data_IF_759328934144
#
_entry.id   IF_759328934144
#
_cell.length_a   1.000
_cell.length_b   1.000
_cell.length_c   1.000
_cell.angle_alpha   90.00
_cell.angle_beta   90.00
_cell.angle_gamma   90.00
#
_symmetry.space_group_name_H-M   'P 1'
#
loop_
_entity.id
_entity.type
_entity.pdbx_description
1 polymer ?
#
# COMPACT_ATOMS: atom_id res chain seq x y z
N UNK A 1 2.72 -5.26 18.63
CA UNK A 1 3.19 -5.20 16.93
C UNK A 1 4.59 -5.54 16.84
N UNK A 2 5.07 -7.03 16.90
CA UNK A 2 6.30 -7.62 16.60
C UNK A 2 6.88 -7.88 15.16
N UNK A 3 5.71 -8.21 14.38
CA UNK A 3 5.60 -8.84 13.54
C UNK A 3 5.46 -8.37 11.79
N UNK A 4 6.27 -6.95 11.52
CA UNK A 4 7.03 -6.75 10.25
C UNK A 4 7.99 -7.52 10.23
N UNK A 5 8.06 -8.70 9.52
CA UNK A 5 9.58 -9.34 9.45
C UNK A 5 10.08 -8.73 8.12
N UNK A 6 10.93 -7.59 8.84
CA UNK A 6 11.31 -6.40 7.62
C UNK A 6 12.60 -7.76 7.52
N UNK A 7 13.41 -8.20 6.43
CA UNK A 7 14.44 -8.09 6.17
C UNK A 7 15.75 -7.49 6.98
N UNK A 8 16.34 -8.19 7.23
CA UNK A 8 17.82 -7.62 8.06
C UNK A 8 18.67 -6.34 7.41
N UNK A 9 18.03 -5.78 6.07
CA UNK A 9 18.80 -4.85 5.64
C UNK A 9 17.49 -3.54 5.31
N UNK A 10 16.50 -4.28 5.62
CA UNK A 10 14.96 -3.13 4.89
C UNK A 10 15.12 -2.39 5.92
N UNK A 11 14.23 -1.28 5.87
CA UNK A 11 14.12 -0.26 6.51
C UNK A 11 13.01 -0.19 6.92
N UNK A 12 12.59 0.50 7.90
CA UNK A 12 10.82 0.92 8.44
C UNK A 12 10.10 1.79 7.14
N UNK A 13 9.30 1.21 6.68
CA UNK A 13 8.76 2.06 5.06
C UNK A 13 7.72 3.06 6.14
N UNK A 14 7.44 2.61 6.88
CA UNK A 14 6.00 3.44 7.66
C UNK A 14 6.60 5.37 8.36
N UNK A 15 5.82 6.08 8.42
CA UNK A 15 5.83 7.14 9.45
C UNK A 15 4.37 7.35 9.34
N UNK A 16 4.39 7.25 11.24
CA UNK A 16 3.06 7.32 12.00
C UNK A 16 2.33 8.54 11.70
N UNK A 17 1.25 8.52 11.22
CA UNK A 17 0.32 9.78 11.69
C UNK A 17 -0.56 9.43 13.37
N UNK A 18 0.01 10.57 13.87
CA UNK A 18 -0.89 10.36 15.58
C UNK A 18 -2.31 11.07 15.71
N UNK A 19 -2.35 11.92 14.43
CA UNK A 19 -3.51 13.14 15.03
C UNK A 19 -3.49 13.70 13.32
N UNK A 20 -4.61 13.89 13.34
CA UNK A 20 -4.82 15.03 11.77
C UNK A 20 -3.86 16.41 12.30
N UNK A 21 -3.60 17.14 13.26
CA UNK A 21 -3.52 18.06 13.97
C UNK A 21 -2.02 18.48 14.12
N UNK A 22 -1.40 17.10 14.20
CA UNK A 22 0.20 16.96 13.85
C UNK A 22 1.07 18.13 13.68
N UNK A 23 1.79 18.52 14.05
CA UNK A 23 2.82 19.79 13.15
C UNK A 23 3.87 18.86 12.28
N UNK A 24 4.29 17.70 12.43
CA UNK A 24 5.30 16.97 11.93
C UNK A 24 4.72 16.01 11.79
N UNK A 25 5.21 14.97 10.61
CA UNK A 25 5.08 13.88 11.13
C UNK A 25 6.20 12.86 12.12
N UNK A 26 5.71 11.38 12.65
CA UNK A 26 6.64 11.30 13.47
C UNK A 26 8.08 11.14 12.50
N UNK A 27 9.21 11.03 13.06
CA UNK A 27 10.24 10.80 12.45
C UNK A 27 10.78 9.60 11.73
N UNK A 28 10.41 9.18 10.21
CA UNK A 28 10.60 7.79 9.45
C UNK A 28 11.39 6.84 9.99
N UNK A 29 10.67 5.87 10.04
CA UNK A 29 11.22 4.64 11.51
C UNK A 29 10.73 5.01 12.42
N UNK A 30 9.27 4.88 12.93
CA UNK A 30 8.19 5.09 14.09
C UNK A 30 8.28 3.33 14.35
N UNK A 31 9.47 3.13 15.03
CA UNK A 31 9.80 1.40 15.36
C UNK A 31 8.99 1.06 16.55
N UNK A 32 8.18 -0.22 16.27
CA UNK A 32 7.41 -0.58 17.63
C UNK A 32 8.37 -1.21 18.60
N UNK A 33 7.68 -1.22 19.88
CA UNK A 33 6.70 -1.03 20.13
C UNK A 33 5.86 0.33 20.18
N UNK A 34 4.41 0.78 19.34
CA UNK A 34 4.26 1.84 19.36
C UNK A 34 3.04 1.74 20.54
N UNK A 35 2.45 2.47 21.55
CA UNK A 35 2.03 2.66 22.15
C UNK A 35 0.16 3.19 22.27
N UNK A 36 -0.67 2.63 22.26
CA UNK A 36 -1.94 3.02 22.02
C UNK A 36 -2.50 4.58 21.58
N UNK A 37 -3.03 5.06 20.63
CA UNK A 37 -3.64 6.38 20.63
C UNK A 37 -4.70 6.24 19.49
N UNK A 38 -5.40 7.93 20.14
CA UNK A 38 -6.42 8.41 19.38
C UNK A 38 -6.22 8.87 18.58
N UNK A 39 -6.42 8.56 17.18
CA UNK A 39 -6.23 9.06 15.85
C UNK A 39 -7.19 10.32 15.74
N UNK A 40 -8.27 10.98 15.96
CA UNK A 40 -8.84 11.46 14.92
C UNK A 40 -9.90 11.67 13.99
N UNK A 41 -9.01 10.09 13.06
CA UNK A 41 -9.66 9.48 11.83
C UNK A 41 -10.97 8.87 11.40
N UNK A 42 -11.44 8.54 13.08
CA UNK A 42 -12.63 7.72 13.25
C UNK A 42 -13.79 8.28 12.65
N UNK A 43 -14.36 7.86 11.32
CA UNK A 43 -15.37 8.27 10.46
C UNK A 43 -15.22 8.60 9.20
N UNK A 44 -13.61 8.66 9.15
CA UNK A 44 -12.97 9.26 7.89
C UNK A 44 -13.46 8.28 6.87
N UNK A 45 -13.38 8.46 5.20
CA UNK A 45 -13.81 7.25 4.35
C UNK A 45 -12.35 7.03 3.21
N UNK A 46 -12.01 6.44 2.96
CA UNK A 46 -10.82 6.15 2.30
C UNK A 46 -10.33 7.47 1.56
N UNK A 47 -11.09 7.70 0.53
CA UNK A 47 -11.45 9.16 -0.55
C UNK A 47 -10.76 10.68 0.78
N UNK A 48 -10.82 10.54 1.76
CA UNK A 48 -11.00 11.57 2.69
C UNK A 48 -9.06 11.26 3.42
N UNK A 49 -9.03 10.25 3.52
CA UNK A 49 -7.72 9.58 4.01
C UNK A 49 -6.93 9.91 3.04
N UNK A 50 -7.34 9.58 1.58
CA UNK A 50 -6.06 10.25 0.57
C UNK A 50 -6.12 11.66 0.13
N UNK A 51 -6.97 12.01 0.56
CA UNK A 51 -6.85 13.65 0.41
C UNK A 51 -6.67 14.38 1.13
N UNK A 52 -6.28 14.06 2.81
CA UNK A 52 -5.24 13.86 3.51
C UNK A 52 -4.42 14.09 3.65
N UNK A 53 -4.06 12.81 2.98
CA UNK A 53 -2.03 12.54 3.09
C UNK A 53 -1.79 12.81 1.82
N UNK A 54 -2.55 13.22 0.79
CA UNK A 54 -1.78 14.39 -0.51
C UNK A 54 -1.53 15.49 -0.07
N UNK A 55 -2.55 16.26 0.49
CA UNK A 55 -2.76 17.41 1.34
C UNK A 55 -1.53 17.89 2.46
N UNK A 56 -1.01 16.87 3.12
CA UNK A 56 -0.46 16.58 3.99
C UNK A 56 1.14 16.40 3.65
N UNK A 57 1.02 15.91 2.75
CA UNK A 57 2.81 15.16 2.05
C UNK A 57 2.94 16.44 1.42
N UNK A 58 1.90 17.16 0.16
CA UNK A 58 2.11 18.68 0.34
C UNK A 58 3.05 19.57 0.93
N UNK A 59 2.46 20.11 1.91
CA UNK A 59 2.67 20.60 2.96
C UNK A 59 4.27 20.72 3.83
N UNK A 60 4.50 19.56 4.44
CA UNK A 60 5.58 19.20 4.48
C UNK A 60 6.90 18.96 3.62
N UNK A 61 6.51 18.87 2.17
CA UNK A 61 7.39 19.08 1.20
C UNK A 61 7.91 20.34 0.62
N UNK A 62 6.61 21.24 0.97
CA UNK A 62 7.03 22.84 1.14
C UNK A 62 8.18 23.11 2.04
N UNK A 63 7.96 22.66 3.11
CA UNK A 63 8.69 22.84 4.33
C UNK A 63 10.12 22.05 4.17
N UNK A 64 10.31 21.14 3.40
CA UNK A 64 11.69 20.81 3.08
C UNK A 64 11.97 19.56 4.48
N UNK A 65 10.82 18.88 4.68
CA UNK A 65 10.73 18.15 6.10
C UNK A 65 10.73 16.68 6.00
N UNK A 66 10.79 16.06 4.65
CA UNK A 66 10.31 14.72 4.64
C UNK A 66 10.48 14.58 3.05
N UNK A 67 10.91 12.78 2.61
CA UNK A 67 11.23 12.45 1.70
C UNK A 67 9.97 11.54 1.16
N UNK A 68 8.40 11.75 1.99
CA UNK A 68 7.42 10.97 1.77
C UNK A 68 6.62 10.74 0.64
N UNK A 69 6.32 10.18 -0.38
CA UNK A 69 5.07 10.06 -1.09
C UNK A 69 4.49 9.53 -0.49
N UNK A 70 2.87 10.64 -1.46
CA UNK A 70 1.41 10.39 -0.86
C UNK A 70 1.06 9.12 -2.41
N UNK A 71 1.78 8.07 -2.67
CA UNK A 71 1.30 7.29 -3.61
C UNK A 71 0.83 6.27 -3.08
N UNK A 72 1.98 6.18 -1.75
CA UNK A 72 1.30 4.80 -1.03
C UNK A 72 0.95 5.19 0.58
N UNK A 73 -0.12 4.45 1.16
CA UNK A 73 -0.96 4.79 2.47
C UNK A 73 -1.26 3.54 3.03
N UNK A 74 -0.71 3.29 4.28
CA UNK A 74 -1.36 2.44 5.16
C UNK A 74 -1.83 2.97 6.50
N UNK A 75 -3.29 2.20 6.24
CA UNK A 75 -4.40 2.54 7.25
C UNK A 75 -4.94 1.46 8.24
N UNK A 76 -4.64 1.50 9.39
CA UNK A 76 -5.37 0.81 10.54
C UNK A 76 -6.52 1.09 10.44
N UNK A 77 -7.55 0.21 10.45
CA UNK A 77 -9.14 -0.01 10.59
C UNK A 77 -9.31 -0.62 11.42
N UNK A 78 -10.64 -1.04 12.36
CA UNK A 78 -11.32 -1.35 13.49
C UNK A 78 -11.03 -3.41 13.35
N UNK A 79 -10.25 -3.55 12.04
CA UNK A 79 -10.48 -5.07 11.99
C UNK A 79 -8.47 -5.16 12.31
N UNK A 80 -7.84 -4.14 11.60
CA UNK A 80 -6.47 -4.18 11.43
C UNK A 80 -5.57 -4.68 13.23
N UNK A 81 -5.64 -4.09 14.40
CA UNK A 81 -5.33 -4.37 15.75
C UNK A 81 -5.88 -5.99 15.50
N UNK A 82 -7.16 -6.51 15.93
CA UNK A 82 -7.88 -7.59 15.99
C UNK A 82 -7.18 -9.22 15.24
N UNK A 83 -7.16 -8.61 13.72
CA UNK A 83 -6.91 -10.07 12.62
C UNK A 83 -5.13 -9.54 12.40
N UNK A 84 -4.62 -8.39 12.90
CA UNK A 84 -2.89 -8.19 12.70
C UNK A 84 -2.98 -8.20 11.25
N UNK A 85 -3.50 -7.26 10.90
CA UNK A 85 -3.71 -6.51 9.20
C UNK A 85 -3.52 -5.32 8.59
N UNK A 86 -3.06 -4.68 7.71
CA UNK A 86 -3.16 -3.32 7.58
C UNK A 86 -3.63 -3.17 5.74
N UNK A 87 -4.11 -2.29 5.50
CA UNK A 87 -5.19 -1.93 4.32
C UNK A 87 -3.78 -0.75 3.96
N UNK A 88 -3.33 -1.62 2.72
CA UNK A 88 -2.02 -0.87 2.04
C UNK A 88 -3.23 -0.21 0.57
N UNK A 89 -2.72 0.84 0.62
CA UNK A 89 -3.35 1.95 -0.52
C UNK A 89 -2.50 2.12 -0.99
N UNK A 90 -2.36 1.97 -2.74
CA UNK A 90 -1.50 2.56 -3.52
C UNK A 90 -2.02 3.81 -4.46
N UNK A 91 -1.87 4.79 -4.94
CA UNK A 91 -1.82 5.40 -6.24
C UNK A 91 -0.86 5.05 -7.48
N UNK A 92 -2.12 5.51 -8.69
CA UNK A 92 -1.28 5.88 -10.33
C UNK A 92 -2.24 6.53 -10.53
N UNK A 93 -1.63 7.57 -11.51
CA UNK A 93 -2.42 8.27 -12.88
C UNK A 93 -3.12 7.16 -13.94
N UNK A 94 -4.52 7.12 -14.11
CA UNK A 94 -4.28 6.20 -14.96
C UNK A 94 -3.79 5.79 -16.22
N UNK A 95 -3.59 7.24 -16.86
CA UNK A 95 -2.82 7.37 -18.13
C UNK A 95 -1.60 6.73 -18.03
N UNK A 96 -0.81 6.85 -16.88
CA UNK A 96 0.66 6.36 -16.78
C UNK A 96 0.17 4.57 -16.40
N UNK A 97 -0.69 4.30 -15.99
CA UNK A 97 -1.10 2.98 -15.88
C UNK A 97 -0.85 2.22 -17.47
N UNK A 98 -2.15 3.29 -17.83
CA UNK A 98 -2.68 2.48 -19.42
C UNK A 98 -1.06 2.86 -20.78
N UNK A 99 -0.18 3.67 -20.55
CA UNK A 99 1.27 3.92 -20.69
C UNK A 99 2.06 3.03 -20.69
N UNK A 100 2.01 2.58 -19.58
CA UNK A 100 2.87 1.21 -18.88
C UNK A 100 2.57 0.25 -19.54
N UNK A 101 1.27 -0.28 -19.29
CA UNK A 101 0.70 -1.58 -19.98
C UNK A 101 1.02 -1.63 -21.51
N UNK A 102 0.70 -0.39 -22.00
CA UNK A 102 1.14 -0.17 -23.80
C UNK A 102 2.29 -0.42 -24.21
N UNK A 103 3.48 0.06 -23.17
CA UNK A 103 4.96 0.06 -23.25
C UNK A 103 5.21 -1.39 -23.41
N UNK A 104 5.04 -1.98 -22.66
CA UNK A 104 4.81 -3.12 -21.96
C UNK A 104 3.97 -4.82 -22.81
N UNK A 105 3.42 -3.80 -24.53
CA UNK A 105 2.73 -4.87 -25.26
C UNK A 105 1.79 -5.30 -24.62
N UNK A 106 0.99 -5.27 -23.19
CA UNK A 106 0.24 -5.69 -22.71
C UNK A 106 -1.16 -5.38 -23.12
N UNK A 107 -2.61 -5.98 -22.33
CA UNK A 107 -3.54 -5.96 -22.59
C UNK A 107 -4.15 -4.47 -21.84
N UNK A 108 -4.61 -3.58 -21.85
CA UNK A 108 -5.13 -2.27 -21.08
C UNK A 108 -6.55 -2.93 -20.28
N UNK A 109 -5.90 -2.92 -18.90
CA UNK A 109 -6.95 -3.43 -18.01
C UNK A 109 -6.66 -3.35 -16.64
N UNK A 110 -7.68 -3.06 -15.61
CA UNK A 110 -6.90 -2.51 -14.08
C UNK A 110 -7.40 -3.90 -13.52
N UNK A 111 -6.16 -4.24 -12.32
CA UNK A 111 -6.24 -5.36 -11.84
C UNK A 111 -7.26 -5.15 -10.67
N UNK A 112 -8.12 -6.20 -10.09
CA UNK A 112 -8.29 -6.54 -8.43
C UNK A 112 -9.50 -5.13 -8.35
N UNK A 113 -9.35 -4.95 -6.81
CA UNK A 113 -10.51 -4.42 -6.38
C UNK A 113 -9.57 -2.52 -6.51
N UNK A 114 -10.10 -2.16 -7.38
CA UNK A 114 -9.17 -0.80 -7.59
C UNK A 114 -10.38 0.31 -7.71
N UNK A 115 -10.32 1.76 -6.92
CA UNK A 115 -10.93 2.91 -7.08
C UNK A 115 -10.69 3.42 -8.26
N UNK A 116 -11.23 3.81 -9.62
CA UNK A 116 -11.14 4.22 -10.68
C UNK A 116 -12.07 5.74 -10.87
N UNK A 117 -10.96 6.78 -10.76
CA UNK A 117 -11.73 8.07 -11.28
C UNK A 117 -11.25 8.71 -12.68
N UNK A 118 -12.07 8.50 -13.84
CA UNK A 118 -11.54 9.45 -15.01
C UNK A 118 -11.12 10.83 -14.95
N UNK A 119 -11.86 11.66 -14.57
CA UNK A 119 -12.17 12.81 -14.19
C UNK A 119 -10.68 13.75 -13.30
N UNK A 120 -10.70 12.56 -12.33
CA UNK A 120 -9.36 13.17 -12.02
C UNK A 120 -7.85 12.38 -12.43
N UNK A 121 -8.00 11.63 -13.42
CA UNK A 121 -7.16 10.71 -13.96
C UNK A 121 -6.50 9.71 -12.62
N UNK A 122 -6.85 9.31 -11.93
CA UNK A 122 -6.54 8.25 -11.26
C UNK A 122 -7.05 7.23 -10.63
N UNK A 123 -6.34 5.74 -10.05
CA UNK A 123 -6.41 4.71 -9.63
C UNK A 123 -6.11 4.62 -8.13
N UNK A 124 -6.83 3.69 -7.57
CA UNK A 124 -6.07 3.84 -6.13
C UNK A 124 -6.71 2.51 -5.92
N UNK A 125 -5.26 1.28 -5.82
CA UNK A 125 -5.83 -0.31 -5.76
C UNK A 125 -5.55 -0.37 -3.83
N UNK A 126 -6.15 -1.29 -3.32
CA UNK A 126 -6.14 -1.40 -2.18
C UNK A 126 -5.94 -3.12 -1.72
N UNK A 127 -5.46 -3.10 -0.31
CA UNK A 127 -4.87 -4.83 -0.09
C UNK A 127 -5.50 -4.75 1.22
N UNK A 128 -5.46 -5.30 1.64
CA UNK A 128 -5.82 -5.74 3.39
C UNK A 128 -4.79 -6.85 3.41
N UNK A 129 -3.31 -7.04 4.06
CA UNK A 129 -2.44 -7.86 3.90
C UNK A 129 -2.24 -8.05 5.46
N UNK A 130 -1.76 -8.87 6.04
CA UNK A 130 -0.86 -8.99 7.40
C UNK A 130 0.22 -8.20 7.43
N UNK A 131 0.65 -7.68 8.63
CA UNK A 131 1.37 -6.62 8.84
C UNK A 131 2.83 -7.17 8.42
N UNK A 132 3.44 -8.43 8.42
CA UNK A 132 4.19 -9.12 8.34
C UNK A 132 4.39 -8.92 6.85
N UNK A 133 3.37 -8.98 5.76
CA UNK A 133 3.55 -9.04 4.27
C UNK A 133 3.48 -7.40 3.73
N UNK A 134 3.11 -6.49 4.69
CA UNK A 134 3.07 -5.21 4.26
C UNK A 134 4.49 -4.51 2.94
N UNK A 135 5.58 -5.04 3.80
CA UNK A 135 6.84 -4.77 3.23
C UNK A 135 7.09 -5.16 2.08
N UNK A 136 6.64 -6.42 1.92
CA UNK A 136 7.17 -7.49 0.44
C UNK A 136 6.00 -6.93 -0.65
N UNK A 137 4.36 -6.65 -0.01
CA UNK A 137 3.83 -5.90 -1.30
C UNK A 137 4.06 -4.95 -1.53
N UNK A 138 4.78 -3.81 -0.92
CA UNK A 138 5.70 -2.55 -1.11
C UNK A 138 6.45 -2.69 -2.28
N UNK A 139 7.45 -3.61 -1.48
CA UNK A 139 8.64 -3.97 -2.31
C UNK A 139 8.37 -4.64 -3.71
N UNK A 140 7.67 -5.69 -3.96
CA UNK A 140 7.35 -6.43 -5.05
C UNK A 140 6.38 -5.55 -5.95
N UNK A 141 5.15 -4.27 -5.52
CA UNK A 141 4.94 -3.41 -6.89
C UNK A 141 6.14 -2.60 -7.28
N UNK A 142 6.61 -1.66 -6.19
CA UNK A 142 7.94 -0.96 -6.56
C UNK A 142 8.81 -1.56 -7.49
N UNK A 143 9.63 -2.89 -7.03
CA UNK A 143 10.20 -3.90 -8.00
C UNK A 143 9.85 -4.23 -9.02
N UNK A 144 8.56 -4.69 -9.20
CA UNK A 144 8.15 -5.15 -10.25
C UNK A 144 6.74 -4.77 -11.33
N UNK A 145 6.92 -3.19 -10.93
CA UNK A 145 5.95 -2.19 -11.46
C UNK A 145 4.47 -2.41 -11.69
N UNK A 146 4.58 -2.77 -12.87
CA UNK A 146 2.81 -3.67 -13.54
C UNK A 146 2.57 -5.29 -12.93
N UNK A 147 3.65 -5.71 -13.11
CA UNK A 147 3.65 -7.28 -13.27
C UNK A 147 3.26 -7.65 -11.55
N UNK A 148 3.79 -6.75 -10.51
CA UNK A 148 3.88 -6.61 -9.41
C UNK A 148 2.40 -6.39 -8.43
N UNK A 149 1.89 -5.35 -9.12
CA UNK A 149 0.52 -4.67 -8.98
C UNK A 149 -0.71 -5.70 -8.92
N UNK A 150 -0.43 -6.25 -10.75
CA UNK A 150 -1.19 -7.05 -10.90
C UNK A 150 -1.05 -8.58 -10.04
N UNK A 151 -0.30 -8.96 -9.89
CA UNK A 151 -0.08 -10.18 -8.91
C UNK A 151 -0.57 -10.25 -7.65
N UNK A 152 -0.25 -9.33 -6.94
CA UNK A 152 -0.96 -8.70 -5.51
C UNK A 152 -2.64 -8.79 -6.00
N UNK A 153 -3.47 -8.15 -6.75
CA UNK A 153 -4.74 -7.70 -6.89
C UNK A 153 -5.54 -9.00 -7.78
N UNK A 154 -4.96 -10.27 -8.15
CA UNK A 154 -5.22 -10.75 -8.28
C UNK A 154 -6.55 -11.62 -7.30
N UNK A 155 -7.91 -11.74 -7.89
CA UNK A 155 -9.11 -12.20 -7.13
C UNK A 155 -8.89 -13.72 -6.22
N UNK A 156 -8.19 -14.77 -7.37
CA UNK A 156 -7.90 -16.30 -6.61
C UNK A 156 -6.84 -16.26 -5.45
N UNK A 157 -6.23 -14.96 -4.75
CA UNK A 157 -5.41 -14.54 -3.69
C UNK A 157 -6.09 -13.99 -2.91
N UNK A 158 -7.42 -13.64 -3.36
CA UNK A 158 -8.38 -12.82 -1.93
C UNK A 158 -9.12 -14.35 -1.00
N UNK A 159 -9.02 -14.19 0.35
CA UNK A 159 -9.52 -15.09 1.09
C UNK A 159 -10.61 -14.39 1.24
N UNK A 160 -11.40 -15.73 1.96
CA UNK A 160 -13.09 -15.19 2.21
C UNK A 160 -13.13 -14.01 2.99
N UNK A 161 -11.93 -13.59 3.88
CA UNK A 161 -12.40 -12.78 5.09
C UNK A 161 -11.84 -11.03 3.95
N UNK A 162 -11.57 -11.52 2.75
CA UNK A 162 -11.37 -10.30 2.15
C UNK A 162 -9.15 -9.70 2.36
N UNK A 163 -9.04 -10.94 3.23
CA UNK A 163 -7.35 -10.72 3.65
C UNK A 163 -6.67 -11.45 2.74
N UNK A 164 -5.47 -10.57 1.51
CA UNK A 164 -4.70 -11.07 0.76
C UNK A 164 -3.87 -12.17 1.14
N UNK A 165 -3.81 -13.60 0.53
CA UNK A 165 -2.75 -14.69 1.16
C UNK A 165 -1.77 -14.83 0.57
N UNK A 166 -0.97 -13.61 1.28
CA UNK A 166 0.54 -12.96 0.66
C UNK A 166 1.42 -13.93 0.28
N UNK A 167 1.29 -15.24 1.23
CA UNK A 167 2.13 -16.27 0.84
C UNK A 167 2.01 -16.61 -0.27
N UNK A 168 0.80 -16.65 -1.54
CA UNK A 168 1.12 -17.23 -2.78
C UNK A 168 2.30 -16.19 -3.28
N UNK A 169 1.92 -14.76 -3.64
CA UNK A 169 2.35 -13.48 -4.63
C UNK A 169 3.99 -13.59 -3.64
N UNK A 170 4.34 -13.99 -2.74
CA UNK A 170 5.75 -13.89 -2.43
C UNK A 170 6.16 -15.28 -2.57
N UNK A 171 5.71 -16.29 -2.55
CA UNK A 171 6.27 -17.67 -3.17
C UNK A 171 6.69 -17.51 -4.52
N UNK A 172 5.85 -17.04 -5.36
CA UNK A 172 6.06 -16.37 -6.57
C UNK A 172 7.08 -15.46 -7.14
N UNK A 173 7.17 -14.72 -6.34
CA UNK A 173 8.28 -13.16 -6.55
C UNK A 173 9.36 -14.14 -5.84
N UNK A 174 9.58 -14.85 -4.72
CA UNK A 174 10.74 -15.43 -4.55
C UNK A 174 11.21 -16.81 -5.80
N UNK A 175 10.39 -17.41 -6.59
CA UNK A 175 10.91 -18.49 -7.09
C UNK A 175 10.66 -19.42 -6.35
N UNK A 176 9.62 -20.06 -5.66
CA UNK A 176 9.15 -20.69 -4.63
C UNK A 176 8.05 -21.44 -5.44
N UNK A 177 7.56 -20.57 -6.45
CA UNK A 177 6.49 -21.47 -6.92
C UNK A 177 6.37 -20.54 -8.37
N UNK A 178 5.52 -21.48 -9.94
CA UNK A 178 5.33 -20.78 -10.67
C UNK A 178 4.86 -19.90 -10.53
N UNK A 179 4.49 -18.70 -11.30
CA UNK A 179 3.58 -18.08 -11.68
C UNK A 179 2.24 -18.90 -12.73
N UNK A 180 1.19 -19.00 -12.48
CA UNK A 180 0.33 -20.11 -13.23
C UNK A 180 -0.14 -19.08 -14.77
N UNK A 181 0.06 -17.45 -14.84
CA UNK A 181 0.29 -16.56 -15.69
C UNK A 181 1.29 -16.51 -16.56
N UNK A 182 2.57 -16.90 -15.85
CA UNK A 182 4.03 -16.57 -16.49
C UNK A 182 4.11 -15.61 -16.34
N UNK A 183 3.52 -14.49 -16.16
CA UNK A 183 4.34 -13.46 -15.82
C UNK A 183 5.45 -13.37 -15.20
N UNK A 184 5.72 -13.91 -14.25
CA UNK A 184 7.22 -13.20 -13.25
C UNK A 184 8.06 -14.83 -13.31
#
# INVERSE_FOLDING_TARGET
MTDCTTPPLASNIFSLVRNPDQPTLDNPNSNPPIEDFQTGFEGYSDTDLRQYAKQRTTDLRCQRNHSLVAEWIAVLDQRSVAEGNVVMHHYMEKSAWEGMLQDAEEEVFIPGQADVNEAKDSIWWMWRVPFSSAFNLWNSVESLEWEGLELYSRFEYLGEDGVVQTHIPDQIVSGGIVDPKNMI
#
